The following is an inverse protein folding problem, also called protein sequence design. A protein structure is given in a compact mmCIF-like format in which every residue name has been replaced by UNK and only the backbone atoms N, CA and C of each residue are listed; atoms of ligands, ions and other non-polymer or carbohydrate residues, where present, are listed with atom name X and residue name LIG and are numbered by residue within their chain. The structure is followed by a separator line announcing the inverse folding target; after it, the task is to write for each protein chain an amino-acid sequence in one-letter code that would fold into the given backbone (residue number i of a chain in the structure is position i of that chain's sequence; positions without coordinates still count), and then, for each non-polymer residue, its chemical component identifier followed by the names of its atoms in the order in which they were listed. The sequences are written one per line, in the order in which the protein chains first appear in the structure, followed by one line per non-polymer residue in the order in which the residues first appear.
data_IF_731284679147
#
_entry.id   IF_731284679147
#
_cell.length_a   1.000
_cell.length_b   1.000
_cell.length_c   1.000
_cell.angle_alpha   90.00
_cell.angle_beta   90.00
_cell.angle_gamma   90.00
#
_symmetry.space_group_name_H-M   'P 1'
#
loop_
_entity.id
_entity.type
_entity.pdbx_description
1 polymer ?
#
# COMPACT_ATOMS: atom_id res chain seq x y z
N UNK A 1 12.39 -25.63 -26.09
CA UNK A 1 13.50 -24.69 -26.49
C UNK A 1 14.85 -24.44 -25.42
N UNK A 2 15.32 -25.64 -25.21
CA UNK A 2 16.99 -25.32 -23.93
C UNK A 2 17.82 -24.30 -24.23
N UNK A 3 17.89 -23.80 -23.62
CA UNK A 3 19.28 -22.32 -23.65
C UNK A 3 19.71 -22.85 -22.38
N UNK A 4 20.87 -23.39 -22.14
CA UNK A 4 21.78 -23.82 -21.27
C UNK A 4 23.01 -22.62 -21.68
N UNK A 5 23.32 -22.40 -20.28
CA UNK A 5 24.50 -21.64 -20.06
C UNK A 5 25.38 -20.34 -20.28
N UNK A 6 26.02 -19.66 -19.45
CA UNK A 6 26.93 -18.98 -19.03
C UNK A 6 27.64 -19.03 -17.74
N UNK A 7 28.47 -19.69 -17.39
CA UNK A 7 29.56 -19.34 -16.48
C UNK A 7 28.93 -19.60 -15.24
N UNK A 8 29.76 -20.18 -14.38
CA UNK A 8 30.01 -20.77 -13.74
C UNK A 8 31.58 -20.52 -13.30
N UNK A 9 31.72 -19.82 -12.64
CA UNK A 9 33.10 -19.92 -12.04
C UNK A 9 33.61 -20.34 -10.56
N UNK A 10 34.34 -21.33 -11.29
CA UNK A 10 35.47 -22.48 -10.15
C UNK A 10 35.63 -21.82 -8.96
N UNK A 11 34.83 -22.75 -7.96
CA UNK A 11 35.64 -22.56 -6.47
C UNK A 11 35.71 -21.52 -5.78
N UNK A 12 34.57 -20.81 -4.82
CA UNK A 12 35.03 -20.38 -3.05
C UNK A 12 34.47 -21.48 -2.34
N UNK A 13 34.79 -21.96 -1.26
CA UNK A 13 34.80 -22.74 -0.54
C UNK A 13 33.77 -21.43 0.57
N UNK A 14 32.55 -21.53 -0.03
CA UNK A 14 31.67 -20.35 0.90
C UNK A 14 30.80 -21.25 1.63
N UNK A 15 30.74 -21.99 2.86
CA UNK A 15 30.02 -22.06 4.06
C UNK A 15 28.81 -21.41 3.69
N UNK A 16 27.64 -21.33 3.21
CA UNK A 16 26.32 -20.97 3.50
C UNK A 16 25.81 -21.45 4.46
N UNK A 17 26.16 -20.62 5.82
CA UNK A 17 25.34 -20.62 7.05
C UNK A 17 24.21 -19.78 6.33
N UNK A 18 23.34 -20.53 5.93
CA UNK A 18 21.56 -19.57 6.19
C UNK A 18 21.84 -19.14 7.77
N UNK A 19 22.07 -17.86 8.02
CA UNK A 19 21.60 -17.02 8.81
C UNK A 19 19.83 -16.90 8.66
N UNK A 20 19.14 -17.51 9.39
CA UNK A 20 17.58 -16.72 9.20
C UNK A 20 17.59 -16.21 10.25
N UNK A 21 17.61 -14.72 9.64
CA UNK A 21 17.69 -13.51 10.63
C UNK A 21 17.28 -12.56 9.74
N UNK A 22 16.52 -12.69 8.28
CA UNK A 22 15.91 -11.60 7.40
C UNK A 22 14.74 -11.54 8.03
N UNK A 23 14.72 -10.63 9.28
CA UNK A 23 13.79 -9.63 9.17
C UNK A 23 13.40 -8.20 8.59
N UNK A 24 12.71 -8.70 7.21
CA UNK A 24 12.51 -7.94 6.48
C UNK A 24 11.53 -6.59 6.74
N UNK A 25 11.08 -6.92 7.78
CA UNK A 25 9.95 -5.63 8.59
C UNK A 25 11.00 -4.46 9.18
N UNK A 26 12.50 -5.02 8.75
CA UNK A 26 13.06 -3.73 9.88
C UNK A 26 14.33 -3.13 8.50
N UNK A 27 14.00 -3.78 7.47
CA UNK A 27 15.16 -3.13 6.58
C UNK A 27 14.75 -1.93 6.17
N UNK A 28 15.76 -0.92 6.31
CA UNK A 28 15.44 0.29 5.32
C UNK A 28 15.18 0.12 3.95
N UNK A 29 13.62 0.17 3.95
CA UNK A 29 12.68 1.03 2.64
C UNK A 29 14.04 1.59 1.89
N UNK A 30 14.15 1.31 0.59
CA UNK A 30 14.98 2.19 -0.46
C UNK A 30 14.47 3.02 -0.52
N UNK A 31 14.61 4.26 -1.17
CA UNK A 31 14.01 5.59 -1.34
C UNK A 31 12.70 5.21 -2.60
N UNK A 32 11.79 5.34 -1.82
CA UNK A 32 10.46 4.93 -2.86
C UNK A 32 10.35 5.47 -4.04
N UNK A 33 10.28 4.06 -4.89
CA UNK A 33 10.24 4.09 -6.42
C UNK A 33 9.20 5.06 -7.04
N UNK A 34 7.95 5.15 -5.77
CA UNK A 34 6.60 6.22 -6.39
C UNK A 34 5.71 6.27 -4.91
N UNK A 35 5.69 7.79 -4.73
CA UNK A 35 4.62 7.71 -3.93
C UNK A 35 3.57 8.72 -4.03
N UNK A 36 2.61 8.34 -3.10
CA UNK A 36 1.20 9.17 -3.90
C UNK A 36 0.96 9.87 -1.78
N UNK A 37 0.30 10.84 -2.10
CA UNK A 37 -0.12 11.49 -0.97
C UNK A 37 -1.54 12.30 -0.92
N UNK A 38 -2.73 11.44 -0.27
CA UNK A 38 -3.44 11.85 -0.58
C UNK A 38 -4.24 12.91 0.87
N UNK A 39 -4.14 14.11 0.13
CA UNK A 39 -5.18 15.43 1.62
C UNK A 39 -6.23 14.98 1.16
N UNK A 40 -7.20 14.12 1.47
CA UNK A 40 -8.30 14.48 1.22
C UNK A 40 -9.52 15.68 1.26
N UNK A 41 -9.60 16.02 2.75
CA UNK A 41 -9.68 17.36 3.16
C UNK A 41 -9.56 18.38 2.45
N UNK A 42 -7.96 18.41 1.72
CA UNK A 42 -8.08 19.73 0.55
C UNK A 42 -8.38 19.16 -0.98
N UNK A 43 -8.90 17.94 -0.96
CA UNK A 43 -9.14 17.83 -2.39
C UNK A 43 -7.65 17.48 -3.14
N UNK A 44 -6.53 17.03 -2.57
CA UNK A 44 -5.46 17.39 -3.34
C UNK A 44 -4.73 16.01 -3.30
N UNK A 45 -4.21 15.87 -4.31
CA UNK A 45 -3.40 14.27 -4.20
C UNK A 45 -1.93 14.62 -5.07
N UNK A 46 -0.97 14.34 -4.64
CA UNK A 46 0.86 14.56 -4.78
C UNK A 46 1.07 13.03 -5.38
N UNK A 47 1.94 13.22 -6.63
CA UNK A 47 2.41 11.98 -7.01
C UNK A 47 3.79 12.61 -7.47
N UNK A 48 5.08 11.63 -6.83
CA UNK A 48 6.02 11.64 -6.28
C UNK A 48 6.46 10.52 -7.28
N UNK A 49 7.71 10.34 -7.91
CA UNK A 49 8.13 9.86 -8.86
C UNK A 49 9.54 10.08 -9.31
N UNK A 50 10.68 9.04 -9.49
CA UNK A 50 11.91 9.69 -9.74
C UNK A 50 12.15 9.93 -11.25
N UNK A 51 13.11 10.99 -11.47
CA UNK A 51 13.35 11.60 -12.43
C UNK A 51 15.09 11.42 -12.73
N UNK A 52 14.97 11.46 -14.31
CA UNK A 52 16.94 11.04 -14.48
C UNK A 52 17.48 12.28 -14.39
N UNK A 53 17.15 13.39 -13.63
CA UNK A 53 17.92 14.86 -13.88
C UNK A 53 17.74 14.95 -12.26
N UNK A 54 18.80 15.74 -11.87
CA UNK A 54 18.69 16.72 -10.20
C UNK A 54 17.93 17.39 -9.97
N UNK A 55 16.69 17.45 -9.35
CA UNK A 55 17.21 16.27 -7.83
C UNK A 55 16.61 15.15 -7.72
N UNK A 56 16.29 14.02 -8.96
CA UNK A 56 16.17 13.09 -9.46
C UNK A 56 14.69 12.90 -8.60
N UNK A 57 13.91 13.76 -8.56
CA UNK A 57 12.44 13.79 -8.15
C UNK A 57 11.65 14.19 -8.79
N UNK A 58 10.42 14.07 -9.79
CA UNK A 58 9.69 14.91 -9.80
C UNK A 58 8.17 14.75 -9.25
N UNK A 59 7.82 15.94 -8.62
CA UNK A 59 5.95 15.96 -8.30
C UNK A 59 5.13 16.59 -9.13
N UNK A 60 4.07 15.98 -9.76
CA UNK A 60 3.05 16.28 -9.83
C UNK A 60 1.57 16.25 -8.34
N UNK A 61 1.11 17.77 -8.76
CA UNK A 61 -0.28 17.51 -7.66
C UNK A 61 -1.29 17.85 -8.65
N UNK A 62 -2.24 17.16 -8.26
CA UNK A 62 -3.97 16.94 -9.03
C UNK A 62 -4.87 17.03 -7.77
N UNK A 63 -5.74 17.47 -8.21
CA UNK A 63 -6.92 18.02 -7.89
C UNK A 63 -7.91 16.63 -7.76
N UNK A 64 -8.39 15.82 -6.25
CA UNK A 64 -8.76 14.79 -5.93
C UNK A 64 -10.39 15.13 -6.65
N UNK A 65 -10.52 13.92 -7.78
CA UNK A 65 -12.16 15.02 -8.41
C UNK A 65 -13.25 13.78 -7.97
N UNK A 66 -13.00 12.93 -7.03
CA UNK A 66 -14.52 12.23 -5.88
C UNK A 66 -13.78 11.88 -4.38
N UNK A 67 -14.58 13.03 -3.54
CA UNK A 67 -14.36 12.44 -2.43
C UNK A 67 -14.59 10.79 -1.78
N UNK A 68 -13.55 9.96 -1.60
CA UNK A 68 -13.36 8.93 -1.46
C UNK A 68 -14.02 9.16 0.35
N UNK A 69 -15.25 8.01 0.81
CA UNK A 69 -15.69 8.47 1.80
C UNK A 69 -14.65 8.00 3.07
N UNK A 70 -14.54 9.21 3.77
CA UNK A 70 -13.76 9.75 4.92
C UNK A 70 -13.65 8.10 5.69
N UNK A 71 -14.72 7.12 6.33
CA UNK A 71 -15.05 6.58 6.90
C UNK A 71 -14.83 5.06 5.83
N UNK A 72 -14.53 3.85 6.09
CA UNK A 72 -15.08 2.94 5.59
C UNK A 72 -15.93 2.36 5.99
N UNK A 73 -16.99 2.53 7.35
CA UNK A 73 -17.69 2.04 7.60
C UNK A 73 -19.17 3.46 7.71
N UNK A 74 -19.30 4.22 6.80
CA UNK A 74 -20.02 5.28 6.85
C UNK A 74 -21.77 4.07 6.57
N UNK A 75 -22.77 4.94 7.03
CA UNK A 75 -24.27 4.21 6.99
C UNK A 75 -24.36 4.45 5.97
N UNK A 76 -24.71 2.88 5.67
CA UNK A 76 -25.20 1.95 4.80
C UNK A 76 -24.32 0.51 4.55
N UNK A 77 -23.27 0.06 5.14
CA UNK A 77 -22.40 -1.08 5.79
C UNK A 77 -23.49 -2.11 6.76
N UNK A 78 -23.29 -3.07 5.54
CA UNK A 78 -24.24 -4.48 5.64
C UNK A 78 -23.18 -5.93 6.29
N UNK A 79 -23.60 -5.85 7.42
CA UNK A 79 -22.68 -7.41 7.60
C UNK A 79 -22.88 -8.63 7.06
N UNK A 80 -22.36 -9.34 6.12
CA UNK A 80 -22.70 -10.41 5.11
C UNK A 80 -22.54 -11.22 5.80
N UNK A 81 -21.56 -11.80 6.44
CA UNK A 81 -21.10 -13.05 7.43
C UNK A 81 -19.94 -13.32 8.05
N UNK A 82 -19.61 -14.21 8.55
CA UNK A 82 -18.30 -14.80 9.39
C UNK A 82 -17.84 -15.49 8.66
N UNK A 83 -16.52 -15.70 8.61
CA UNK A 83 -16.21 -17.22 7.86
C UNK A 83 -14.78 -17.07 8.02
N UNK A 84 -14.03 -18.65 7.95
CA UNK A 84 -12.38 -18.50 8.06
C UNK A 84 -12.17 -19.11 6.71
N UNK A 85 -10.51 -18.69 6.57
CA UNK A 85 -9.96 -19.12 5.72
C UNK A 85 -8.58 -19.72 6.37
N UNK A 86 -7.71 -20.23 5.44
CA UNK A 86 -6.42 -21.27 5.39
C UNK A 86 -5.55 -20.17 6.60
N UNK A 87 -6.02 -18.65 6.86
CA UNK A 87 -5.29 -17.99 7.49
C UNK A 87 -5.90 -17.56 8.88
N UNK A 88 -6.62 -17.36 8.96
CA UNK A 88 -7.64 -16.46 9.83
C UNK A 88 -8.89 -16.65 10.10
N UNK A 89 -9.76 -16.14 10.68
CA UNK A 89 -11.43 -15.97 11.10
C UNK A 89 -12.05 -14.35 10.67
N UNK A 90 -11.99 -14.47 9.97
CA UNK A 90 -12.76 -12.92 9.56
C UNK A 90 -14.62 -12.47 9.98
N UNK A 91 -14.88 -11.36 9.92
CA UNK A 91 -15.52 -10.90 9.20
C UNK A 91 -16.13 -9.95 7.89
N UNK A 92 -16.96 -10.28 7.38
CA UNK A 92 -17.28 -9.91 5.83
C UNK A 92 -18.03 -8.78 6.03
N UNK A 93 -17.70 -7.58 5.57
CA UNK A 93 -19.18 -6.39 5.47
C UNK A 93 -18.99 -5.92 3.85
N UNK A 94 -20.18 -5.57 3.80
CA UNK A 94 -20.57 -4.97 2.72
C UNK A 94 -20.84 -3.28 2.36
N UNK A 95 -20.13 -2.50 1.31
CA UNK A 95 -20.93 -1.01 1.64
C UNK A 95 -21.30 -0.66 0.17
N UNK A 96 -22.29 -0.54 -0.32
CA UNK A 96 -22.55 0.04 -1.91
C UNK A 96 -22.93 1.36 -2.15
N UNK A 97 -21.76 1.66 -3.07
CA UNK A 97 -21.92 3.30 -3.24
C UNK A 97 -22.49 3.57 -4.75
N UNK A 98 -23.08 4.56 -5.00
CA UNK A 98 -24.09 4.44 -6.44
C UNK A 98 -23.17 4.17 -7.76
N UNK A 99 -21.71 4.19 -7.23
CA UNK A 99 -20.62 3.90 -8.65
C UNK A 99 -19.90 2.89 -8.18
N UNK A 100 -20.01 2.39 -7.20
CA UNK A 100 -18.42 1.06 -7.36
C UNK A 100 -19.46 0.76 -5.55
N UNK A 101 -18.45 -0.54 -5.29
CA UNK A 101 -18.89 -1.71 -4.18
C UNK A 101 -17.48 -1.83 -3.49
N UNK A 102 -17.58 -1.96 -1.96
CA UNK A 102 -16.79 -1.86 -0.78
C UNK A 102 -17.00 -2.99 -0.02
N UNK A 103 -16.12 -3.94 -0.60
CA UNK A 103 -16.10 -5.11 0.46
C UNK A 103 -15.03 -5.34 1.24
N UNK A 104 -15.68 -5.01 2.68
CA UNK A 104 -14.62 -4.97 4.13
C UNK A 104 -14.26 -6.05 4.79
N UNK A 105 -13.33 -6.74 5.05
CA UNK A 105 -12.95 -7.98 5.58
C UNK A 105 -11.71 -7.77 6.82
N UNK A 106 -12.50 -8.27 8.30
CA UNK A 106 -11.38 -7.72 9.38
C UNK A 106 -11.76 -8.77 10.07
N UNK A 107 -10.11 -8.64 11.22
CA UNK A 107 -10.08 -10.03 12.11
C UNK A 107 -10.94 -9.76 13.08
N UNK A 108 -11.84 -10.66 13.12
CA UNK A 108 -13.06 -11.14 14.29
C UNK A 108 -12.13 -10.97 15.62
N UNK A 109 -10.96 -11.64 16.06
CA UNK A 109 -10.55 -11.71 17.45
C UNK A 109 -9.82 -10.00 17.89
N UNK A 110 -9.16 -9.45 16.52
CA UNK A 110 -8.41 -8.16 16.49
C UNK A 110 -9.21 -6.82 15.98
N UNK A 111 -10.10 -7.40 15.30
CA UNK A 111 -10.99 -6.04 15.17
C UNK A 111 -10.14 -4.80 13.41
N UNK A 112 -8.97 -6.07 13.66
CA UNK A 112 -8.15 -5.35 12.87
C UNK A 112 -8.70 -5.50 10.95
N UNK A 113 -7.91 -4.62 10.00
CA UNK A 113 -8.58 -4.47 8.77
C UNK A 113 -7.63 -6.09 8.14
N UNK A 114 -8.06 -6.96 7.20
CA UNK A 114 -7.52 -8.19 6.75
C UNK A 114 -7.66 -7.81 5.48
N UNK A 115 -8.31 -7.66 4.51
CA UNK A 115 -8.68 -7.34 3.42
C UNK A 115 -9.89 -6.59 2.92
N UNK A 116 -9.52 -6.24 1.81
CA UNK A 116 -10.72 -5.09 1.11
C UNK A 116 -10.48 -5.67 -0.61
N UNK A 117 -11.87 -5.37 -0.84
CA UNK A 117 -12.32 -5.24 -2.42
C UNK A 117 -13.01 -3.94 -2.95
N UNK A 118 -12.45 -3.77 -3.97
CA UNK A 118 -12.94 -2.29 -4.16
C UNK A 118 -13.51 -2.55 -6.22
N UNK A 119 -14.22 -3.09 -5.94
CA UNK A 119 -15.02 -4.00 -6.93
C UNK A 119 -14.51 -5.04 -7.66
N UNK A 120 -13.63 -5.08 -8.88
CA UNK A 120 -13.02 -5.89 -8.78
C UNK A 120 -10.96 -6.14 -8.09
N UNK A 121 -10.84 -4.71 -7.79
CA UNK A 121 -9.25 -5.24 -6.93
C UNK A 121 -9.46 -5.12 -5.57
N UNK A 122 -8.40 -6.08 -5.55
CA UNK A 122 -7.66 -6.64 -3.89
C UNK A 122 -7.32 -6.20 -3.21
N UNK A 123 -7.36 -5.67 -2.07
CA UNK A 123 -5.88 -4.51 -1.29
C UNK A 123 -5.75 -5.66 -0.17
N UNK A 124 -5.37 -6.29 0.52
CA UNK A 124 -4.66 -7.40 1.31
C UNK A 124 -3.77 -6.40 2.37
N UNK A 125 -4.06 -6.24 3.76
CA UNK A 125 -2.60 -5.74 4.71
C UNK A 125 -2.68 -7.10 5.72
N UNK A 126 -0.80 -7.16 5.14
CA UNK A 126 -0.25 -7.99 5.61
C UNK A 126 0.00 -7.70 7.10
N UNK A 127 0.54 -6.42 7.43
CA UNK A 127 0.54 -5.41 8.45
C UNK A 127 0.03 -4.66 9.25
N UNK A 128 -0.56 -4.14 10.35
CA UNK A 128 -1.28 -3.54 10.74
C UNK A 128 -0.96 -3.01 12.44
N UNK A 129 0.29 -1.96 12.79
CA UNK A 129 0.07 -1.40 14.03
C UNK A 129 -0.68 -0.13 14.06
N UNK A 130 -1.25 -0.38 15.14
CA UNK A 130 -2.10 0.81 16.03
C UNK A 130 -1.21 1.48 16.35
N UNK A 131 -1.09 2.74 16.69
CA UNK A 131 -0.13 4.11 17.19
C UNK A 131 -0.64 5.26 17.05
N UNK A 132 0.06 6.29 17.40
CA UNK A 132 0.15 7.43 16.97
C UNK A 132 1.21 7.23 15.93
N UNK A 133 0.69 8.32 14.44
CA UNK A 133 1.17 8.23 13.23
C UNK A 133 2.23 9.48 13.54
N UNK A 134 3.34 9.46 13.03
CA UNK A 134 4.40 10.25 12.82
C UNK A 134 3.48 11.24 11.49
N UNK A 135 3.15 12.55 11.84
CA UNK A 135 2.07 13.80 10.85
C UNK A 135 3.10 13.51 9.56
N UNK A 136 4.64 13.65 9.86
CA UNK A 136 5.38 13.92 8.92
C UNK A 136 5.53 13.15 7.58
N UNK A 137 4.69 11.88 7.70
CA UNK A 137 4.57 11.32 6.58
C UNK A 137 3.68 11.60 5.68
N UNK A 138 2.93 12.60 6.26
CA UNK A 138 1.36 12.66 5.43
C UNK A 138 2.43 14.50 5.04
N UNK A 139 3.13 14.32 4.72
CA UNK A 139 4.06 16.23 4.23
C UNK A 139 4.75 15.45 3.04
N UNK A 140 4.79 16.33 2.33
CA UNK A 140 5.67 16.54 1.22
C UNK A 140 7.12 16.44 1.82
N UNK A 141 7.86 15.23 1.00
CA UNK A 141 9.52 15.50 1.45
C UNK A 141 10.38 16.61 1.31
N UNK A 142 11.53 17.04 2.54
CA UNK A 142 12.12 18.34 2.27
C UNK A 142 12.86 18.25 0.99
N UNK A 143 11.99 19.54 0.49
CA UNK A 143 13.08 20.10 -0.67
C UNK A 143 12.61 19.69 -2.09
N UNK A 144 11.10 18.84 -2.17
CA UNK A 144 10.09 18.68 -3.37
C UNK A 144 9.42 19.27 -3.53
N UNK A 145 9.20 20.02 -4.59
CA UNK A 145 8.29 21.06 -5.23
C UNK A 145 7.22 20.26 -6.66
N UNK A 146 6.25 20.61 -6.25
CA UNK A 146 5.19 19.92 -7.47
C UNK A 146 4.26 21.26 -8.03
N UNK A 147 4.64 20.67 -9.10
CA UNK A 147 4.08 21.41 -10.31
C UNK A 147 2.57 21.15 -10.77
N UNK A 148 1.64 22.04 -11.02
CA UNK A 148 0.01 21.31 -11.69
C UNK A 148 0.22 20.15 -12.29
N UNK A 149 -0.26 19.13 -12.37
CA UNK A 149 -0.82 18.06 -13.39
C UNK A 149 -1.51 19.13 -14.45
N UNK A 150 -1.02 18.87 -15.97
CA UNK A 150 -1.85 19.44 -16.60
C UNK A 150 -2.72 18.27 -17.18
N UNK A 151 -3.89 18.72 -17.22
CA UNK A 151 -5.55 18.23 -17.48
C UNK A 151 -5.87 18.09 -19.04
#
# INVERSE_FOLDING_TARGET
MRLDSYGVPSESNTTYLLDTDDDYACDKLGEPLYMYLYHYSQGLQFNIFPAPDPPYVQCTAMKIPKIFPPNPLLPGIQFVRQARDNVTTFDHWKAEYFLFTLDYFFHTESGLPYKMYVETELFEFLSVESGPLDESVFMLPQGVKCTWAQT
#
